data_IF_853276146743
#
_entry.id   IF_853276146743
#
_cell.length_a   1.000
_cell.length_b   1.000
_cell.length_c   1.000
_cell.angle_alpha   90.00
_cell.angle_beta   90.00
_cell.angle_gamma   90.00
#
_symmetry.space_group_name_H-M   'P 1'
#
loop_
_entity.id
_entity.type
_entity.pdbx_description
1 polymer ?
#
# COMPACT_ATOMS: atom_id res chain seq x y z
N UNK A 1 -16.46 14.47 -13.31
CA UNK A 1 -16.53 14.70 -12.10
C UNK A 1 -15.55 14.04 -11.60
N UNK A 2 -14.76 14.33 -11.02
CA UNK A 2 -14.12 13.37 -10.00
C UNK A 2 -14.48 13.22 -9.04
N UNK A 3 -15.05 11.52 -8.61
CA UNK A 3 -15.72 11.38 -7.65
C UNK A 3 -15.03 11.75 -6.33
N UNK A 4 -15.63 12.41 -5.22
CA UNK A 4 -15.09 12.46 -3.97
C UNK A 4 -14.96 11.41 -3.19
N UNK A 5 -13.72 10.96 -2.59
CA UNK A 5 -13.89 10.24 -1.37
C UNK A 5 -13.36 10.52 -0.16
N UNK A 6 -13.70 10.86 0.91
CA UNK A 6 -12.54 11.43 2.30
C UNK A 6 -11.50 10.72 2.62
N UNK A 7 -11.21 8.76 2.14
CA UNK A 7 -10.17 8.72 2.82
C UNK A 7 -8.91 8.55 1.02
N UNK A 8 -9.58 9.22 0.19
CA UNK A 8 -8.20 9.96 -1.42
C UNK A 8 -8.39 10.96 -1.00
N UNK A 9 -6.91 10.90 -1.05
CA UNK A 9 -6.32 12.52 -1.67
C UNK A 9 -7.33 13.58 -2.56
N UNK A 10 -7.30 14.54 -2.38
CA UNK A 10 -8.28 15.90 -3.14
C UNK A 10 -6.92 15.96 -4.58
N UNK A 11 -7.56 15.92 -5.49
CA UNK A 11 -7.10 16.35 -6.87
C UNK A 11 -7.98 17.51 -7.24
N UNK A 12 -7.09 18.55 -7.95
CA UNK A 12 -7.98 19.51 -7.66
C UNK A 12 -7.15 20.41 -9.47
N UNK A 13 -6.36 19.79 -9.49
CA UNK A 13 -5.98 19.91 -11.61
C UNK A 13 -4.28 19.96 -11.54
N UNK A 14 -4.25 19.93 -12.95
CA UNK A 14 -3.15 20.27 -13.45
C UNK A 14 -2.17 21.66 -13.42
N UNK A 15 -1.41 21.55 -13.64
CA UNK A 15 -0.67 22.84 -13.90
C UNK A 15 0.55 22.89 -14.51
N UNK A 16 1.22 24.30 -15.13
CA UNK A 16 2.21 24.04 -16.12
C UNK A 16 3.18 25.46 -15.41
N UNK A 17 4.49 25.27 -14.66
CA UNK A 17 4.97 27.24 -15.18
C UNK A 17 5.45 27.41 -16.35
N UNK A 18 5.58 28.94 -16.41
CA UNK A 18 6.19 29.47 -17.75
C UNK A 18 7.72 29.25 -17.54
N UNK A 19 7.81 28.44 -19.18
CA UNK A 19 9.14 27.93 -19.28
C UNK A 19 9.59 26.45 -18.87
N UNK A 20 8.85 25.55 -18.03
CA UNK A 20 9.11 24.18 -17.98
C UNK A 20 8.25 23.54 -18.79
N UNK A 21 8.88 22.40 -19.08
CA UNK A 21 9.06 21.12 -19.97
C UNK A 21 7.46 20.37 -19.26
N UNK A 22 7.36 20.15 -17.85
CA UNK A 22 7.15 19.27 -17.02
C UNK A 22 5.68 19.75 -16.74
N UNK A 23 4.40 18.99 -16.45
CA UNK A 23 3.54 19.46 -15.44
C UNK A 23 3.49 18.84 -13.99
N UNK A 24 2.81 19.38 -13.08
CA UNK A 24 2.82 19.32 -12.11
C UNK A 24 1.14 19.20 -11.52
N UNK A 25 0.86 18.46 -10.06
CA UNK A 25 -0.54 17.78 -10.02
C UNK A 25 -0.56 18.70 -8.68
N UNK A 26 -1.62 19.30 -9.01
CA UNK A 26 -2.21 19.95 -7.98
C UNK A 26 -2.98 18.77 -6.85
N UNK A 27 -2.38 18.68 -5.45
CA UNK A 27 -3.29 18.02 -4.48
C UNK A 27 -3.77 18.34 -3.25
N UNK A 28 -4.59 17.84 -2.93
CA UNK A 28 -4.50 18.27 -1.13
C UNK A 28 -3.33 17.92 -0.44
N UNK A 29 -3.12 19.52 0.22
CA UNK A 29 -1.93 18.71 1.50
C UNK A 29 -2.48 18.22 2.51
N UNK A 30 -1.68 17.31 2.96
CA UNK A 30 -2.13 16.30 4.04
C UNK A 30 -1.15 16.83 5.47
N UNK A 31 -1.90 17.36 6.08
CA UNK A 31 -0.75 17.64 7.23
C UNK A 31 -0.10 17.02 8.07
N UNK A 32 -1.27 16.09 8.18
CA UNK A 32 -0.33 15.30 8.83
C UNK A 32 1.14 14.12 8.33
N UNK A 33 1.14 13.99 7.18
CA UNK A 33 2.58 13.65 6.51
C UNK A 33 2.31 12.33 6.16
N UNK A 34 3.28 11.52 6.01
CA UNK A 34 2.71 9.84 5.60
C UNK A 34 2.71 9.16 7.09
N UNK A 35 1.97 7.79 6.89
CA UNK A 35 1.56 6.91 8.01
C UNK A 35 3.57 6.41 8.21
N UNK A 36 4.21 6.42 7.47
CA UNK A 36 5.82 5.62 7.92
C UNK A 36 6.05 7.17 9.15
N UNK A 37 6.38 7.93 8.54
CA UNK A 37 6.85 8.77 9.49
C UNK A 37 6.42 8.83 11.16
N UNK A 38 4.68 8.79 10.99
CA UNK A 38 4.24 8.55 12.27
C UNK A 38 4.51 7.26 12.99
N UNK A 39 4.83 6.26 12.64
CA UNK A 39 5.14 5.04 12.93
C UNK A 39 6.83 4.69 12.96
N UNK A 40 7.61 5.61 13.00
CA UNK A 40 8.75 5.84 12.88
C UNK A 40 9.27 6.54 14.39
N UNK A 41 8.40 7.34 14.76
CA UNK A 41 7.93 8.14 15.77
C UNK A 41 7.53 7.69 17.50
N UNK A 42 7.71 5.61 17.20
CA UNK A 42 6.81 5.29 18.53
C UNK A 42 5.43 5.56 19.28
N UNK A 43 5.21 6.59 18.69
CA UNK A 43 4.25 6.98 19.41
C UNK A 43 2.77 7.08 18.80
N UNK A 44 2.63 6.14 18.21
CA UNK A 44 1.37 5.87 17.49
C UNK A 44 0.56 5.22 18.30
N UNK A 45 -0.30 5.67 19.59
CA UNK A 45 -1.25 5.39 20.38
C UNK A 45 -1.95 5.59 19.27
N UNK A 46 -3.25 4.24 18.86
CA UNK A 46 -4.01 4.33 18.12
C UNK A 46 -5.13 4.51 18.76
N UNK A 47 -5.29 6.18 18.72
CA UNK A 47 -6.54 7.01 19.53
C UNK A 47 -7.31 6.95 18.34
N UNK A 48 -8.79 7.93 18.71
CA UNK A 48 -9.50 8.64 17.76
C UNK A 48 -9.12 9.55 16.84
N UNK A 49 -8.12 9.81 16.81
CA UNK A 49 -7.47 11.00 15.98
C UNK A 49 -7.05 10.83 14.62
N UNK A 50 -6.53 8.94 14.74
CA UNK A 50 -6.22 8.92 13.29
C UNK A 50 -7.36 7.99 12.63
N UNK A 51 -8.59 8.21 13.48
CA UNK A 51 -9.85 7.72 12.57
C UNK A 51 -10.40 8.75 11.92
N UNK A 52 -10.48 8.28 10.25
CA UNK A 52 -11.06 8.80 9.32
C UNK A 52 -10.02 9.96 8.72
N UNK A 53 -8.61 10.21 8.83
CA UNK A 53 -7.78 11.02 8.66
C UNK A 53 -7.01 10.73 7.73
N UNK A 54 -6.63 8.59 7.41
CA UNK A 54 -5.96 8.36 6.21
C UNK A 54 -6.92 8.55 5.07
N UNK A 55 -5.89 8.84 4.23
CA UNK A 55 -6.34 8.98 3.26
C UNK A 55 -4.97 8.16 1.88
N UNK A 56 -5.28 8.17 1.08
CA UNK A 56 -4.46 7.18 -0.34
C UNK A 56 -4.20 8.17 -0.66
N UNK A 57 -3.21 7.97 -1.19
CA UNK A 57 -2.43 9.08 -2.25
C UNK A 57 -1.17 8.18 -2.85
N UNK A 58 -0.39 9.00 -3.87
CA UNK A 58 0.23 8.26 -5.27
C UNK A 58 -0.45 7.01 -6.04
N UNK A 59 -1.34 7.69 -6.97
CA UNK A 59 -1.94 6.80 -8.14
C UNK A 59 -0.91 6.86 -9.18
N UNK A 60 0.16 7.00 -9.38
CA UNK A 60 1.30 7.02 -10.34
C UNK A 60 1.28 5.79 -11.21
N UNK A 61 0.64 4.75 -10.39
CA UNK A 61 0.82 3.65 -10.93
C UNK A 61 -0.42 2.84 -10.62
N UNK A 62 -1.25 3.51 -10.84
CA UNK A 62 -3.17 3.28 -10.38
C UNK A 62 -3.21 2.69 -12.01
N UNK A 63 -4.30 1.76 -12.32
CA UNK A 63 -4.76 1.63 -13.47
C UNK A 63 -6.24 0.93 -13.26
N UNK A 64 -7.22 1.17 -14.63
CA UNK A 64 -8.77 1.11 -14.22
C UNK A 64 -8.96 -0.35 -14.61
N UNK A 65 -9.63 -0.95 -13.57
CA UNK A 65 -10.01 -2.36 -14.15
C UNK A 65 -10.27 -2.17 -16.04
N UNK A 66 -9.78 -3.61 -16.68
CA UNK A 66 -10.09 -3.96 -17.65
C UNK A 66 -9.12 -3.17 -18.62
N UNK A 67 -8.81 -2.17 -17.89
CA UNK A 67 -7.20 -1.34 -18.54
C UNK A 67 -5.90 -1.46 -18.40
N UNK A 68 -5.39 -2.53 -17.66
CA UNK A 68 -4.00 -2.58 -17.34
C UNK A 68 -3.32 -3.26 -18.38
N UNK A 69 -2.11 -2.83 -18.64
CA UNK A 69 -1.57 -3.48 -19.59
C UNK A 69 -0.81 -5.21 -19.44
N UNK A 70 -0.24 -5.70 -20.21
CA UNK A 70 0.17 -6.77 -20.28
C UNK A 70 1.51 -7.20 -19.75
N UNK A 71 1.65 -6.05 -19.18
CA UNK A 71 3.38 -5.93 -18.79
C UNK A 71 3.42 -6.30 -17.48
N UNK A 72 3.75 -7.83 -17.59
CA UNK A 72 4.59 -8.71 -16.27
C UNK A 72 5.62 -8.33 -15.51
N UNK A 73 6.72 -7.38 -15.70
CA UNK A 73 7.16 -6.58 -15.24
C UNK A 73 6.85 -6.23 -13.90
N UNK A 74 8.30 -6.70 -12.94
CA UNK A 74 7.47 -6.73 -11.45
C UNK A 74 8.17 -5.74 -11.36
N UNK A 75 7.05 -5.09 -10.17
CA UNK A 75 7.10 -3.31 -9.93
C UNK A 75 6.65 -3.05 -8.56
N UNK A 76 6.94 -2.15 -7.89
CA UNK A 76 6.22 -1.58 -6.59
C UNK A 76 7.37 -1.76 -5.30
N UNK A 77 7.17 -1.72 -4.31
CA UNK A 77 8.31 -1.78 -2.89
C UNK A 77 8.15 -3.53 -2.90
N UNK A 78 9.12 -3.69 -3.38
CA UNK A 78 9.48 -5.56 -3.20
C UNK A 78 8.52 -6.58 -1.74
N UNK A 79 8.60 -5.82 -0.25
CA UNK A 79 7.51 -5.95 0.40
C UNK A 79 6.57 -6.49 0.16
N UNK A 80 5.76 -5.33 -0.36
CA UNK A 80 4.60 -5.53 -0.22
C UNK A 80 3.74 -6.10 -1.79
N UNK A 81 4.72 -6.33 -2.59
CA UNK A 81 4.68 -6.70 -4.30
C UNK A 81 3.61 -8.19 -3.82
N UNK A 82 2.85 -8.39 -4.61
CA UNK A 82 2.08 -9.69 -4.33
C UNK A 82 3.16 -10.98 -4.78
N UNK A 83 3.31 -12.31 -4.48
CA UNK A 83 4.40 -13.01 -4.93
C UNK A 83 4.10 -13.63 -5.59
N UNK A 84 2.79 -13.68 -6.66
CA UNK A 84 2.75 -14.13 -7.43
C UNK A 84 3.02 -13.12 -8.70
N UNK A 85 3.18 -12.33 -8.61
CA UNK A 85 4.54 -11.43 -9.76
C UNK A 85 5.75 -11.79 -9.93
N UNK A 86 6.33 -12.41 -9.05
CA UNK A 86 7.74 -13.04 -9.03
C UNK A 86 8.04 -14.50 -10.04
N UNK A 87 6.41 -14.94 -10.18
CA UNK A 87 6.57 -16.06 -10.59
C UNK A 87 6.37 -16.17 -12.28
N UNK A 88 7.54 -16.23 -13.14
CA UNK A 88 7.56 -15.96 -14.54
C UNK A 88 7.48 -16.80 -15.44
N UNK A 89 6.86 -18.39 -14.51
CA UNK A 89 6.01 -19.28 -15.70
C UNK A 89 4.03 -18.69 -15.85
N UNK A 90 3.90 -17.82 -14.69
CA UNK A 90 2.47 -17.59 -14.98
C UNK A 90 2.58 -16.12 -15.29
N UNK A 91 1.38 -15.52 -16.75
CA UNK A 91 1.08 -14.71 -17.12
C UNK A 91 0.38 -14.11 -15.62
N UNK A 92 0.84 -13.61 -14.92
CA UNK A 92 0.43 -13.03 -13.88
C UNK A 92 -0.39 -11.21 -14.19
N UNK A 93 -1.30 -10.71 -14.01
CA UNK A 93 -1.89 -9.48 -13.98
C UNK A 93 -2.55 -9.10 -12.86
N UNK A 94 -1.83 -8.20 -12.44
CA UNK A 94 -2.26 -7.14 -11.00
C UNK A 94 -3.72 -6.62 -11.16
N UNK A 95 -4.28 -7.35 -10.24
CA UNK A 95 -5.76 -7.31 -9.81
C UNK A 95 -6.18 -6.78 -7.93
N UNK A 96 -7.41 -6.83 -8.07
CA UNK A 96 -7.74 -6.59 -6.56
C UNK A 96 -7.20 -7.04 -5.56
N UNK A 97 -7.24 -8.72 -5.67
CA UNK A 97 -6.39 -9.22 -4.64
C UNK A 97 -4.77 -8.99 -4.64
N UNK A 98 -4.46 -8.62 -5.46
CA UNK A 98 -3.17 -7.92 -5.21
C UNK A 98 -3.24 -6.92 -4.20
N UNK A 99 -3.85 -5.87 -4.57
CA UNK A 99 -4.10 -4.99 -3.41
C UNK A 99 -4.90 -5.67 -2.18
N UNK A 100 -5.31 -6.78 -1.82
CA UNK A 100 -5.52 -7.42 -0.71
C UNK A 100 -4.33 -7.33 -0.21
N UNK A 101 -3.53 -8.48 -0.65
CA UNK A 101 -2.47 -8.79 -0.16
C UNK A 101 -1.49 -7.34 0.34
N UNK A 102 -1.27 -6.52 -0.87
CA UNK A 102 -0.42 -5.18 -0.12
C UNK A 102 -1.12 -4.43 1.13
N UNK A 103 -2.73 -4.90 1.47
CA UNK A 103 -3.07 -4.37 3.03
C UNK A 103 -2.98 -5.42 3.85
N UNK A 104 -2.85 -6.65 3.33
CA UNK A 104 -2.32 -7.22 4.58
C UNK A 104 -1.20 -7.37 4.75
N UNK A 105 0.18 -7.38 4.00
CA UNK A 105 1.44 -6.73 4.45
C UNK A 105 1.40 -5.17 5.49
N UNK A 106 0.66 -4.73 5.00
CA UNK A 106 0.56 -2.84 5.86
C UNK A 106 -0.14 -3.55 7.05
N UNK A 107 -1.41 -4.53 7.48
CA UNK A 107 -1.86 -4.64 8.80
C UNK A 107 -0.76 -5.60 9.34
N UNK A 108 -0.05 -6.51 8.89
CA UNK A 108 0.35 -7.27 9.17
C UNK A 108 2.15 -6.17 9.89
N UNK A 109 2.43 -5.67 9.42
CA UNK A 109 3.57 -4.18 9.43
C UNK A 109 2.94 -3.29 10.93
N UNK A 110 1.67 -3.14 10.70
CA UNK A 110 0.99 -2.27 11.88
C UNK A 110 0.46 -3.29 13.09
N UNK A 111 0.31 -4.50 12.89
CA UNK A 111 0.24 -4.98 13.89
C UNK A 111 1.68 -5.50 14.75
N UNK A 112 2.60 -5.79 14.32
CA UNK A 112 3.75 -6.35 15.02
C UNK A 112 4.99 -5.14 14.91
N UNK A 113 4.34 -3.89 15.24
CA UNK A 113 5.36 -2.77 16.09
C UNK A 113 6.67 -3.16 15.23
N UNK A 114 6.96 -3.97 14.41
CA UNK A 114 8.28 -4.20 13.96
C UNK A 114 8.83 -3.64 12.49
N UNK A 115 9.38 -2.29 13.03
CA UNK A 115 9.96 -1.69 12.14
C UNK A 115 11.39 -1.93 11.17
N UNK A 116 11.70 -2.98 11.74
CA UNK A 116 13.05 -3.75 11.26
C UNK A 116 12.89 -5.00 10.25
N UNK A 117 12.81 -3.60 9.06
CA UNK A 117 12.89 -4.12 7.90
C UNK A 117 13.78 -3.19 7.26
N UNK A 118 14.90 -2.92 7.32
CA UNK A 118 16.22 -1.96 6.83
C UNK A 118 16.22 -3.47 5.64
N UNK A 119 16.33 -2.12 4.49
CA UNK A 119 16.65 -2.85 3.28
C UNK A 119 17.53 -3.30 3.10
N UNK A 120 18.24 -4.68 3.82
CA UNK A 120 19.65 -5.39 3.43
C UNK A 120 19.01 -6.35 2.42
N UNK A 121 20.18 -6.61 1.51
CA UNK A 121 19.95 -6.85 0.25
C UNK A 121 19.09 -8.02 0.01
N UNK A 122 18.71 -9.17 0.99
CA UNK A 122 18.24 -10.35 1.07
C UNK A 122 16.55 -10.32 0.98
N UNK A 123 16.22 -9.80 0.00
CA UNK A 123 14.81 -9.63 -0.31
C UNK A 123 13.76 -10.43 -0.43
N UNK A 124 13.46 -11.72 0.67
CA UNK A 124 11.91 -12.09 1.21
C UNK A 124 11.50 -11.97 2.47
N UNK A 125 10.62 -11.00 2.40
CA UNK A 125 9.92 -11.37 3.40
C UNK A 125 9.61 -12.55 4.35
N UNK A 126 10.44 -13.22 5.16
CA UNK A 126 9.43 -14.30 5.56
C UNK A 126 8.65 -14.34 5.98
N UNK A 127 7.54 -13.89 6.22
CA UNK A 127 5.97 -13.83 6.71
C UNK A 127 5.87 -14.53 8.03
N UNK A 128 6.90 -14.19 8.80
CA UNK A 128 7.05 -15.57 10.00
C UNK A 128 6.53 -15.28 11.26
N UNK A 129 5.68 -15.88 11.73
CA UNK A 129 5.27 -16.23 12.94
C UNK A 129 4.38 -15.36 13.04
N UNK A 130 3.30 -15.23 14.47
CA UNK A 130 2.23 -14.37 15.17
C UNK A 130 2.66 -13.82 15.99
N UNK A 131 2.83 -12.25 16.05
CA UNK A 131 3.65 -11.36 16.97
C UNK A 131 2.81 -11.54 18.16
N UNK A 132 3.69 -11.85 18.81
CA UNK A 132 3.16 -12.48 20.80
C UNK A 132 2.28 -11.02 21.01
N UNK A 133 1.49 -10.79 21.85
CA UNK A 133 0.22 -9.69 21.97
C UNK A 133 -0.55 -8.98 21.44
N UNK A 134 -0.65 -9.70 19.91
CA UNK A 134 -1.40 -8.69 18.93
C UNK A 134 -2.89 -9.43 19.13
N UNK A 135 -3.73 -8.36 18.63
CA UNK A 135 -4.90 -8.50 19.07
C UNK A 135 -5.96 -9.60 18.00
N UNK A 136 -5.96 -10.60 18.71
CA UNK A 136 -6.44 -11.73 17.26
C UNK A 136 -7.12 -11.29 16.43
N UNK A 137 -8.43 -10.89 16.80
CA UNK A 137 -8.89 -9.93 15.47
C UNK A 137 -8.21 -9.41 14.15
N UNK A 138 -7.01 -8.87 14.75
CA UNK A 138 -6.24 -8.25 13.41
C UNK A 138 -5.61 -9.43 13.10
N UNK A 139 -5.04 -10.62 14.04
CA UNK A 139 -4.25 -12.07 13.54
C UNK A 139 -4.93 -12.60 12.30
N UNK A 140 -6.44 -12.80 12.21
CA UNK A 140 -7.18 -13.35 11.58
C UNK A 140 -7.14 -12.25 10.41
N UNK A 141 -7.53 -11.35 10.31
CA UNK A 141 -7.64 -10.15 9.16
C UNK A 141 -6.75 -10.60 8.65
N UNK A 142 -5.16 -10.28 8.61
CA UNK A 142 -4.45 -10.17 8.05
C UNK A 142 -3.81 -11.22 7.19
N UNK A 143 -3.78 -12.80 8.20
CA UNK A 143 -3.55 -14.02 7.69
C UNK A 143 -4.76 -13.85 6.44
N UNK A 144 -5.95 -13.36 6.57
CA UNK A 144 -6.95 -13.64 5.32
C UNK A 144 -6.67 -12.73 4.36
N UNK A 145 -5.61 -11.69 4.14
CA UNK A 145 -5.09 -11.03 3.49
C UNK A 145 -3.77 -11.65 2.42
N UNK A 146 -2.87 -12.21 3.71
CA UNK A 146 -2.15 -13.24 2.80
C UNK A 146 -1.75 -14.31 2.62
N UNK A 147 -3.58 -14.80 2.66
CA UNK A 147 -4.00 -16.09 2.02
C UNK A 147 -3.81 -15.92 0.55
N UNK A 148 -2.91 -16.72 -0.25
CA UNK A 148 -2.45 -17.09 -1.39
C UNK A 148 -3.53 -18.33 -1.75
N UNK A 149 -4.77 -17.69 -2.24
CA UNK A 149 -6.08 -18.87 -2.38
C UNK A 149 -6.25 -18.53 -4.12
N UNK A 150 -6.58 -19.46 -4.95
CA UNK A 150 -6.63 -19.59 -6.05
C UNK A 150 -8.00 -19.12 -6.39
N UNK A 151 -8.17 -17.92 -7.07
CA UNK A 151 -9.57 -17.61 -7.73
C UNK A 151 -10.64 -18.08 -7.49
N UNK A 152 -10.95 -18.50 -6.26
CA UNK A 152 -12.59 -18.60 -6.12
C UNK A 152 -13.37 -17.73 -5.64
#
# INVERSE_FOLDING_TARGET
>A
MVNHHANIIGFYGVTKLEGEKMYSLVLEYAEGGTLRDHLRNNIVKWNSQLRNTIKLADFGRSFEKGKGDNNTEVWGVVPYVDPKMYDKTILYKLNEKSDIYYLGVLFWKLASSSLLIDSSEDNYITLGAAVPNTNDKFTVLYQKCLKQEPDE
#
